data_IF_411390680288
#
_entry.id   IF_411390680288
#
_cell.length_a   1.000
_cell.length_b   1.000
_cell.length_c   1.000
_cell.angle_alpha   90.00
_cell.angle_beta   90.00
_cell.angle_gamma   90.00
#
_symmetry.space_group_name_H-M   'P 1'
#
loop_
_entity.id
_entity.type
_entity.pdbx_description
1 polymer ?
#
# COMPACT_ATOMS: atom_id res chain seq x y z
N UNK A 1 11.02 -11.67 24.09
CA UNK A 1 11.32 -10.30 23.24
C UNK A 1 11.12 -9.82 21.80
N UNK A 2 9.87 -9.16 21.74
CA UNK A 2 9.30 -8.87 20.13
C UNK A 2 10.27 -7.90 19.75
N UNK A 3 10.78 -8.28 18.85
CA UNK A 3 11.94 -7.39 18.06
C UNK A 3 10.80 -5.95 17.26
N UNK A 4 10.72 -4.88 18.02
CA UNK A 4 10.25 -3.62 17.87
C UNK A 4 11.14 -3.50 17.05
N UNK A 5 11.36 -3.22 15.48
CA UNK A 5 11.57 -2.51 14.73
C UNK A 5 10.93 -1.29 13.72
N UNK A 6 11.14 -0.49 13.88
CA UNK A 6 10.70 0.87 13.26
C UNK A 6 9.19 0.84 12.24
N UNK A 7 8.33 0.71 12.83
CA UNK A 7 6.85 1.03 12.46
C UNK A 7 6.71 2.54 12.54
N UNK A 8 7.62 3.25 13.10
CA UNK A 8 7.34 4.83 12.69
C UNK A 8 8.01 5.45 11.47
N UNK A 9 8.64 4.37 10.83
CA UNK A 9 9.05 5.49 9.61
C UNK A 9 8.61 4.98 8.49
N UNK A 10 7.71 3.91 8.20
CA UNK A 10 6.53 3.37 7.18
C UNK A 10 5.18 3.75 7.26
N UNK A 11 5.06 4.69 8.56
CA UNK A 11 3.80 5.22 9.14
C UNK A 11 3.57 7.09 8.33
N UNK A 12 5.12 7.73 8.29
CA UNK A 12 5.12 8.89 7.68
C UNK A 12 5.19 8.53 5.93
N UNK A 13 5.43 7.56 5.34
CA UNK A 13 5.96 7.47 4.37
C UNK A 13 4.76 7.60 3.06
N UNK A 14 4.96 8.61 2.44
CA UNK A 14 3.16 8.93 1.64
C UNK A 14 4.06 8.73 0.36
N UNK A 15 3.03 8.23 -0.36
CA UNK A 15 3.31 7.86 -2.17
C UNK A 15 3.30 9.08 -2.57
N UNK A 16 4.03 10.01 -3.46
CA UNK A 16 3.83 10.80 -4.60
C UNK A 16 2.58 10.19 -5.39
N UNK A 17 1.65 10.94 -5.95
CA UNK A 17 0.78 11.15 -7.03
C UNK A 17 0.56 12.57 -7.65
N UNK A 18 1.00 12.00 -9.17
CA UNK A 18 0.78 13.28 -9.67
C UNK A 18 -0.39 13.10 -10.81
N UNK A 19 -1.07 14.46 -10.88
CA UNK A 19 -2.49 14.29 -11.77
C UNK A 19 -2.80 15.70 -12.15
N UNK A 20 -3.24 15.85 -13.26
CA UNK A 20 -3.93 16.83 -13.75
C UNK A 20 -4.96 17.26 -13.25
N UNK A 21 -4.86 18.62 -13.01
CA UNK A 21 -6.40 19.55 -12.45
C UNK A 21 -6.65 20.46 -14.15
N UNK A 22 -8.22 20.63 -13.56
CA UNK A 22 -8.90 22.28 -14.80
C UNK A 22 -8.46 23.21 -14.05
N UNK A 23 -8.12 24.40 -15.07
CA UNK A 23 -7.75 25.25 -14.27
C UNK A 23 -8.65 26.31 -13.52
N UNK A 24 -9.87 26.09 -13.26
CA UNK A 24 -11.21 26.58 -12.91
C UNK A 24 -11.10 25.86 -11.63
N UNK A 25 -11.11 24.21 -11.21
CA UNK A 25 -10.59 23.79 -9.99
C UNK A 25 -9.41 24.26 -9.47
N UNK A 26 -8.11 23.92 -10.10
CA UNK A 26 -7.19 24.80 -9.58
C UNK A 26 -7.09 25.71 -8.54
N UNK A 27 -7.78 27.30 -9.69
CA UNK A 27 -8.41 28.41 -9.00
C UNK A 27 -8.87 28.46 -7.30
N UNK A 28 -10.33 28.29 -7.47
CA UNK A 28 -10.60 27.72 -6.49
C UNK A 28 -9.97 26.62 -5.04
N UNK A 29 -9.36 26.07 -5.53
CA UNK A 29 -8.29 25.55 -4.79
C UNK A 29 -7.62 26.52 -3.89
N UNK A 30 -6.92 27.54 -4.61
CA UNK A 30 -6.29 28.14 -4.72
C UNK A 30 -6.75 29.62 -3.43
N UNK A 31 -8.13 29.75 -3.76
CA UNK A 31 -8.80 30.61 -3.56
C UNK A 31 -8.97 30.40 -1.68
N UNK A 32 -9.25 28.69 -1.98
CA UNK A 32 -9.85 28.36 -0.38
C UNK A 32 -8.26 28.42 0.41
N UNK A 33 -7.07 28.02 -0.07
CA UNK A 33 -5.52 28.13 0.34
C UNK A 33 -5.22 29.51 1.22
N UNK A 34 -5.72 30.83 0.11
CA UNK A 34 -5.46 32.25 0.59
C UNK A 34 -6.56 32.65 1.49
N UNK A 35 -7.53 32.26 2.03
CA UNK A 35 -8.55 32.38 2.83
C UNK A 35 -8.28 31.97 3.84
N UNK A 36 -7.55 30.85 4.10
CA UNK A 36 -6.85 29.92 5.61
C UNK A 36 -7.32 29.18 5.79
N UNK A 37 -8.51 28.50 4.68
CA UNK A 37 -9.51 27.06 5.54
C UNK A 37 -8.45 25.75 5.18
N UNK A 38 -7.54 26.14 4.54
CA UNK A 38 -6.16 24.89 4.11
C UNK A 38 -4.77 25.68 4.26
N UNK A 39 -3.73 24.68 5.23
CA UNK A 39 -2.66 25.20 5.25
C UNK A 39 -1.81 25.50 3.68
N UNK A 40 -2.02 24.64 3.09
CA UNK A 40 -1.92 24.40 1.42
C UNK A 40 -2.42 23.32 0.91
N UNK A 41 -2.36 23.64 -1.16
CA UNK A 41 -3.01 22.85 -2.01
C UNK A 41 -3.03 21.30 -1.89
N UNK A 42 -1.74 20.47 -1.08
CA UNK A 42 -1.41 19.57 -0.68
C UNK A 42 -2.58 19.20 0.15
N UNK A 43 -2.53 19.87 1.34
CA UNK A 43 -4.14 19.77 2.53
C UNK A 43 -5.14 19.71 2.35
N UNK A 44 -5.71 20.43 1.15
CA UNK A 44 -6.43 20.75 0.74
C UNK A 44 -7.09 19.23 -0.32
N UNK A 45 -6.37 18.58 -0.80
CA UNK A 45 -6.36 17.52 -1.70
C UNK A 45 -6.24 16.46 -0.73
N UNK A 46 -5.81 16.30 0.22
CA UNK A 46 -5.42 14.85 1.10
C UNK A 46 -6.81 15.07 2.03
N UNK A 47 -7.05 16.13 2.30
CA UNK A 47 -8.98 16.23 3.23
C UNK A 47 -9.61 16.12 2.31
N UNK A 48 -10.20 16.19 0.94
CA UNK A 48 -10.71 15.54 -0.57
C UNK A 48 -10.80 14.45 -0.51
N UNK A 49 -9.78 13.58 -0.43
CA UNK A 49 -9.80 12.60 -0.36
C UNK A 49 -9.90 11.32 0.63
N UNK A 50 -9.92 11.82 2.02
CA UNK A 50 -10.05 11.15 2.83
C UNK A 50 -11.68 11.32 2.90
N UNK A 51 -12.43 12.51 2.72
CA UNK A 51 -14.04 12.69 2.86
C UNK A 51 -14.36 12.02 1.82
N UNK A 52 -13.83 11.44 0.53
CA UNK A 52 -14.44 11.03 -0.06
C UNK A 52 -14.49 9.40 -0.11
N UNK A 53 -12.90 9.22 0.75
CA UNK A 53 -13.22 7.82 1.21
C UNK A 53 -13.98 7.63 2.11
N UNK A 54 -14.14 8.58 3.04
CA UNK A 54 -15.11 8.17 4.31
C UNK A 54 -16.62 8.08 3.59
N UNK A 55 -17.29 8.98 2.90
CA UNK A 55 -18.44 8.71 1.79
C UNK A 55 -18.72 7.09 1.71
N UNK A 56 -17.61 6.79 1.16
CA UNK A 56 -17.73 5.34 0.79
C UNK A 56 -17.01 4.30 1.51
N UNK A 57 -16.92 4.26 2.61
CA UNK A 57 -16.41 3.55 3.70
C UNK A 57 -16.84 2.36 4.16
N UNK A 58 -18.39 1.83 3.73
CA UNK A 58 -18.92 0.66 3.75
C UNK A 58 -18.69 0.09 2.59
N UNK A 59 -18.46 0.74 1.51
CA UNK A 59 -18.60 -0.18 -0.33
C UNK A 59 -17.28 -0.66 0.20
N UNK A 60 -16.13 0.20 0.51
CA UNK A 60 -14.76 -0.51 0.84
C UNK A 60 -14.50 -1.47 1.41
N UNK A 61 -15.16 -1.57 3.10
CA UNK A 61 -15.61 -2.23 3.84
C UNK A 61 -15.66 -3.96 3.57
N UNK A 62 -16.76 -3.64 2.82
CA UNK A 62 -18.01 -5.32 1.59
C UNK A 62 -16.80 -5.58 0.92
N UNK A 63 -16.39 -4.95 0.30
CA UNK A 63 -15.19 -5.55 -1.11
C UNK A 63 -13.89 -5.89 -0.09
N UNK A 64 -13.69 -5.15 1.12
CA UNK A 64 -11.85 -5.86 1.57
C UNK A 64 -12.62 -7.57 2.12
N UNK A 65 -13.64 -7.60 2.53
CA UNK A 65 -14.39 -8.58 3.32
C UNK A 65 -15.04 -9.69 2.20
N UNK A 66 -15.95 -9.28 1.36
CA UNK A 66 -15.62 -10.49 0.14
C UNK A 66 -14.69 -10.66 -0.87
N UNK A 67 -13.33 -9.73 -0.85
CA UNK A 67 -12.02 -10.59 -1.59
C UNK A 67 -10.97 -11.09 -0.70
N UNK A 68 -11.12 -11.17 0.34
CA UNK A 68 -10.64 -11.37 1.28
C UNK A 68 -8.86 -10.73 1.28
N UNK A 69 -9.31 -9.72 1.19
CA UNK A 69 -7.88 -8.43 1.62
C UNK A 69 -7.43 -8.10 2.25
N UNK A 70 -6.72 -7.73 3.08
CA UNK A 70 -6.36 -7.08 4.18
C UNK A 70 -6.29 -5.83 4.20
N UNK A 71 -6.46 -5.17 4.43
CA UNK A 71 -6.58 -3.55 4.70
C UNK A 71 -5.57 -2.83 5.51
N UNK A 72 -4.85 -2.12 4.89
CA UNK A 72 -3.43 -1.46 5.87
C UNK A 72 -1.88 -1.69 5.35
N UNK A 73 -1.25 -1.67 5.95
CA UNK A 73 -0.16 -2.50 5.95
C UNK A 73 0.46 -3.45 6.24
N UNK A 74 1.19 -4.35 5.23
CA UNK A 74 1.65 -5.47 5.57
C UNK A 74 3.53 -5.71 5.22
N UNK A 75 3.84 -6.49 6.05
CA UNK A 75 5.22 -6.71 5.95
C UNK A 75 5.77 -8.39 5.61
N UNK A 76 6.43 -8.49 5.20
CA UNK A 76 6.79 -10.40 4.95
C UNK A 76 7.77 -10.18 4.76
N UNK A 77 8.37 -10.70 5.93
CA UNK A 77 9.90 -10.49 6.72
C UNK A 77 10.36 -12.60 5.81
N UNK A 78 12.17 -12.42 5.54
CA UNK A 78 12.68 -13.56 5.26
C UNK A 78 12.42 -14.66 5.94
N UNK A 79 11.90 -14.49 7.53
CA UNK A 79 12.19 -15.52 8.13
C UNK A 79 10.13 -15.69 8.25
N UNK A 80 9.56 -15.12 8.00
CA UNK A 80 8.08 -15.54 7.71
C UNK A 80 8.15 -16.53 6.27
N UNK A 81 8.60 -16.00 5.58
CA UNK A 81 8.93 -16.91 3.95
C UNK A 81 9.45 -17.97 4.19
N UNK A 82 10.13 -18.13 5.38
CA UNK A 82 11.13 -19.40 5.42
C UNK A 82 10.18 -20.58 6.44
N UNK A 83 9.48 -20.15 6.94
CA UNK A 83 8.69 -20.43 7.65
C UNK A 83 7.13 -21.47 6.62
N UNK A 84 6.70 -20.23 5.71
CA UNK A 84 5.55 -20.49 4.82
C UNK A 84 6.55 -21.87 3.98
N UNK A 85 7.72 -22.00 3.29
CA UNK A 85 8.57 -22.80 2.70
C UNK A 85 8.66 -23.92 3.71
N UNK A 86 9.51 -24.03 5.01
CA UNK A 86 8.76 -25.17 5.97
C UNK A 86 7.65 -25.93 6.15
N UNK A 87 6.72 -25.21 5.79
CA UNK A 87 5.42 -26.00 5.80
C UNK A 87 4.67 -26.07 4.54
N UNK A 88 5.44 -26.23 3.70
CA UNK A 88 5.09 -26.89 1.86
C UNK A 88 4.18 -25.72 1.69
N UNK A 89 3.95 -24.92 2.28
CA UNK A 89 2.56 -23.34 1.67
C UNK A 89 2.79 -23.16 1.25
N UNK A 90 2.04 -22.30 0.53
CA UNK A 90 1.95 -20.59 -0.35
C UNK A 90 1.41 -19.93 -0.05
N UNK A 91 1.85 -18.39 0.14
CA UNK A 91 1.07 -17.22 0.52
C UNK A 91 0.73 -16.90 -0.98
N UNK A 92 -0.94 -16.60 -0.64
CA UNK A 92 -1.87 -15.58 -1.53
C UNK A 92 -2.10 -14.04 -0.91
N UNK A 93 -1.27 -13.19 -1.52
CA UNK A 93 -1.10 -11.47 -0.60
C UNK A 93 -2.82 -11.00 -1.29
N UNK A 94 -3.03 -10.67 -0.60
CA UNK A 94 -3.84 -9.62 -0.75
C UNK A 94 -4.25 -8.40 -0.21
N UNK A 95 -3.48 -7.02 -0.52
CA UNK A 95 -3.67 -6.07 0.03
C UNK A 95 -4.31 -4.67 -0.24
N UNK A 96 -5.12 -3.93 0.11
CA UNK A 96 -5.72 -2.72 0.54
C UNK A 96 -4.44 -2.22 1.16
N UNK A 97 -3.77 -1.27 0.54
CA UNK A 97 -2.76 -0.48 0.90
C UNK A 97 -1.49 -0.62 0.52
N UNK A 98 -0.59 -0.95 1.74
CA UNK A 98 0.91 -1.29 1.35
C UNK A 98 1.63 -2.34 1.78
N UNK A 99 2.30 -3.09 0.82
CA UNK A 99 2.72 -4.91 0.89
C UNK A 99 4.24 -4.41 0.52
N UNK A 100 4.78 -4.95 1.68
CA UNK A 100 5.98 -4.92 1.59
C UNK A 100 6.62 -6.18 1.90
N UNK A 101 7.88 -6.91 1.16
CA UNK A 101 8.55 -7.78 0.72
C UNK A 101 10.35 -7.07 1.41
N UNK A 102 9.97 -7.79 2.48
CA UNK A 102 11.45 -6.95 3.08
C UNK A 102 13.07 -7.28 2.04
N UNK A 103 13.86 -6.34 2.14
CA UNK A 103 15.34 -6.80 1.32
C UNK A 103 16.24 -7.67 1.24
N UNK A 104 16.05 -8.77 2.70
CA UNK A 104 16.96 -9.75 2.58
C UNK A 104 16.14 -11.11 2.38
N UNK A 105 15.00 -10.31 1.78
CA UNK A 105 14.29 -11.82 1.03
C UNK A 105 14.92 -12.13 -0.26
N UNK A 106 15.54 -13.31 -0.35
CA UNK A 106 15.97 -13.60 -1.61
C UNK A 106 14.78 -13.93 -2.86
N UNK A 107 14.99 -13.82 -4.04
CA UNK A 107 14.51 -14.38 -5.23
C UNK A 107 13.90 -15.60 -5.28
N UNK A 108 14.80 -15.92 -4.98
CA UNK A 108 14.03 -17.96 -4.87
C UNK A 108 13.29 -18.17 -4.04
N UNK A 109 13.76 -17.78 -2.25
CA UNK A 109 13.10 -17.64 -1.37
C UNK A 109 11.47 -17.57 -1.67
N UNK A 110 11.23 -16.31 -2.26
CA UNK A 110 9.82 -15.50 -2.91
C UNK A 110 9.02 -16.65 -3.62
N UNK A 111 10.03 -16.60 -4.54
CA UNK A 111 9.11 -17.58 -5.68
C UNK A 111 9.35 -18.79 -5.34
N UNK A 112 9.70 -19.80 -4.45
CA UNK A 112 9.01 -20.31 -3.65
C UNK A 112 8.04 -20.65 -2.78
N UNK A 113 7.66 -19.44 -2.40
CA UNK A 113 6.65 -19.38 -1.33
C UNK A 113 5.18 -18.51 -1.66
N UNK A 114 5.56 -17.33 -2.28
CA UNK A 114 4.29 -16.54 -3.05
C UNK A 114 3.47 -16.83 -4.29
N UNK A 115 2.53 -17.55 -3.64
CA UNK A 115 1.64 -17.65 -4.93
C UNK A 115 1.26 -16.76 -5.93
N UNK A 116 0.74 -15.88 -5.52
CA UNK A 116 -0.05 -14.96 -6.21
C UNK A 116 0.43 -13.43 -5.68
N UNK A 117 0.18 -11.90 -5.85
CA UNK A 117 0.20 -11.12 -5.61
C UNK A 117 -0.75 -10.12 -5.78
N UNK A 118 -1.94 -9.52 -5.44
CA UNK A 118 -2.86 -8.34 -5.21
C UNK A 118 -2.28 -7.61 -4.75
N UNK A 119 -1.71 -6.51 -4.52
CA UNK A 119 -2.10 -5.09 -4.43
C UNK A 119 -2.87 -4.02 -5.21
N UNK A 120 -3.61 -3.51 -4.33
CA UNK A 120 -4.24 -2.09 -4.52
C UNK A 120 -3.85 -0.93 -3.74
N UNK A 121 -2.76 -0.58 -3.89
CA UNK A 121 -1.94 0.97 -3.60
C UNK A 121 -0.38 0.66 -4.12
N UNK A 122 0.59 -0.03 -2.76
CA UNK A 122 1.74 0.08 -3.49
C UNK A 122 2.18 -1.62 -2.47
N UNK A 123 3.23 -2.14 -3.71
CA UNK A 123 4.57 -3.40 -3.54
C UNK A 123 5.24 -2.86 -3.12
N UNK A 124 6.51 -2.56 -1.95
CA UNK A 124 7.81 -2.36 -1.93
C UNK A 124 8.17 -3.57 -2.03
N UNK A 125 9.35 -3.72 -2.36
CA UNK A 125 10.37 -5.45 -2.90
C UNK A 125 11.23 -4.55 -3.89
N UNK A 126 12.53 -5.40 -3.31
CA UNK A 126 13.55 -5.23 -4.35
C UNK A 126 13.21 -5.61 -5.40
N UNK A 127 14.45 -5.28 -6.75
CA UNK A 127 14.08 -5.49 -7.86
C UNK A 127 14.25 -6.87 -8.61
N UNK A 128 14.80 -7.62 -7.87
CA UNK A 128 15.19 -9.15 -8.27
C UNK A 128 13.84 -9.51 -7.76
N UNK A 129 13.39 -9.35 -6.59
CA UNK A 129 12.11 -10.06 -6.03
C UNK A 129 10.79 -9.49 -6.72
N UNK A 130 11.26 -8.47 -7.19
CA UNK A 130 9.74 -8.01 -8.07
C UNK A 130 9.86 -9.00 -9.78
N UNK A 131 10.99 -8.64 -10.00
CA UNK A 131 11.30 -9.43 -11.56
C UNK A 131 11.20 -11.22 -11.42
N UNK A 132 11.35 -11.62 -10.57
CA UNK A 132 10.77 -12.97 -10.45
C UNK A 132 9.15 -13.70 -9.99
N UNK A 133 8.60 -12.48 -9.49
CA UNK A 133 7.33 -12.60 -9.26
C UNK A 133 6.59 -12.02 -10.30
N UNK A 134 6.95 -11.15 -11.68
CA UNK A 134 6.26 -10.55 -12.37
C UNK A 134 4.76 -11.27 -12.91
N UNK A 135 5.06 -12.57 -13.42
CA UNK A 135 4.37 -13.30 -13.74
C UNK A 135 2.81 -13.80 -12.23
N UNK A 136 3.36 -13.11 -11.16
CA UNK A 136 2.44 -13.66 -9.63
C UNK A 136 1.81 -12.21 -9.33
N UNK A 137 2.03 -10.86 -10.30
CA UNK A 137 1.44 -9.91 -9.58
C UNK A 137 0.46 -9.37 -10.37
N UNK A 138 -0.60 -9.58 -10.31
CA UNK A 138 -2.03 -8.91 -10.79
C UNK A 138 -2.81 -7.79 -10.76
#
# INVERSE_FOLDING_TARGET
>A
MVNRWRMDGMASDSEKITINLGYIDLGQIDLLVQEGFYSNRTDFIRTAIRNQLATHADVVKQTVARKTMVLGLQQYTRRDLEAVQKAGEKLQIQVLGLAVIADDVSPELAKATIDSIIVLGALRASRAVKSVLADRIR
#
